data_IF_548249031970
#
_entry.id   IF_548249031970
#
_cell.length_a   1.000
_cell.length_b   1.000
_cell.length_c   1.000
_cell.angle_alpha   90.00
_cell.angle_beta   90.00
_cell.angle_gamma   90.00
#
_symmetry.space_group_name_H-M   'P 1'
#
loop_
_entity.id
_entity.type
_entity.pdbx_description
1 polymer ?
#
# COMPACT_ATOMS: atom_id res chain seq x y z
N UNK A 1 14.62 46.08 -56.08
CA UNK A 1 12.93 46.91 -56.29
C UNK A 1 11.95 45.74 -56.77
N UNK A 2 11.51 44.76 -56.11
CA UNK A 2 10.66 45.18 -55.13
C UNK A 2 9.17 44.83 -56.24
N UNK A 3 8.06 43.58 -55.73
CA UNK A 3 7.75 43.27 -54.54
C UNK A 3 6.64 43.00 -54.71
N UNK A 4 5.75 41.99 -55.21
CA UNK A 4 4.22 41.77 -55.45
C UNK A 4 4.19 40.04 -55.26
N UNK A 5 3.29 39.25 -54.91
CA UNK A 5 1.87 39.63 -53.87
C UNK A 5 1.86 38.43 -53.16
N UNK A 6 0.67 38.19 -52.44
CA UNK A 6 -0.58 38.06 -52.27
C UNK A 6 -0.77 36.87 -51.30
N UNK A 7 -1.31 37.50 -50.03
CA UNK A 7 -2.05 36.49 -49.11
C UNK A 7 -3.42 36.40 -49.28
N UNK A 8 -3.69 34.78 -48.74
CA UNK A 8 -5.29 34.69 -48.42
C UNK A 8 -5.46 34.87 -46.99
N UNK A 9 -6.70 35.72 -46.58
CA UNK A 9 -8.47 35.71 -46.29
C UNK A 9 -8.75 34.61 -45.69
N UNK A 10 -8.91 35.10 -44.29
CA UNK A 10 -10.60 34.42 -43.60
C UNK A 10 -11.03 34.88 -42.47
N UNK A 11 -11.45 35.76 -42.42
CA UNK A 11 -12.79 36.05 -41.56
C UNK A 11 -13.11 35.03 -40.51
N UNK A 12 -14.49 35.82 -39.15
CA UNK A 12 -14.46 36.82 -38.19
C UNK A 12 -14.68 36.68 -36.88
N UNK A 13 -14.49 37.60 -35.87
CA UNK A 13 -15.21 37.50 -34.58
C UNK A 13 -16.28 37.07 -34.00
N UNK A 14 -17.01 36.93 -33.86
CA UNK A 14 -18.10 36.80 -32.63
C UNK A 14 -17.88 36.14 -31.36
N UNK A 15 -18.38 37.86 -30.55
CA UNK A 15 -18.83 37.25 -28.80
C UNK A 15 -20.16 37.50 -28.97
N UNK A 16 -20.77 36.34 -27.80
CA UNK A 16 -22.28 36.72 -27.11
C UNK A 16 -22.76 35.50 -26.07
N UNK A 17 -22.75 36.06 -25.24
CA UNK A 17 -22.51 34.51 -23.90
C UNK A 17 -23.93 34.02 -23.23
N UNK A 18 -23.73 32.89 -22.54
CA UNK A 18 -25.08 32.22 -22.03
C UNK A 18 -25.12 31.94 -20.73
N UNK A 19 -26.21 32.95 -20.17
CA UNK A 19 -26.61 32.62 -19.12
C UNK A 19 -26.46 31.78 -17.90
N UNK A 20 -26.53 31.51 -16.59
CA UNK A 20 -27.14 31.36 -15.32
C UNK A 20 -28.27 31.41 -15.18
N UNK A 21 -28.93 29.50 -15.00
CA UNK A 21 -30.36 29.71 -14.45
C UNK A 21 -29.98 28.36 -13.66
N UNK A 22 -30.58 28.61 -12.69
CA UNK A 22 -30.84 27.65 -11.24
C UNK A 22 -32.51 27.34 -10.66
N UNK A 23 -32.38 26.00 -10.03
CA UNK A 23 -33.90 25.70 -9.97
C UNK A 23 -33.79 24.10 -10.50
N UNK A 24 -34.39 22.53 -9.46
CA UNK A 24 -34.70 22.63 -8.18
C UNK A 24 -34.46 21.49 -7.69
N UNK A 25 -34.52 21.30 -6.78
CA UNK A 25 -34.69 20.08 -5.71
C UNK A 25 -35.98 19.06 -5.51
N UNK A 26 -35.64 17.87 -6.20
CA UNK A 26 -35.87 16.64 -5.74
C UNK A 26 -35.63 15.22 -5.53
N UNK A 27 -35.38 14.31 -4.77
CA UNK A 27 -35.96 13.68 -3.52
C UNK A 27 -35.36 12.50 -3.37
N UNK A 28 -34.56 12.56 -2.33
CA UNK A 28 -33.88 11.33 -1.26
C UNK A 28 -34.62 10.41 -1.36
N UNK A 29 -33.55 9.10 -1.82
CA UNK A 29 -34.30 7.70 -1.74
C UNK A 29 -33.46 7.18 -0.68
N UNK A 30 -33.81 6.73 0.83
CA UNK A 30 -32.77 6.01 1.68
C UNK A 30 -31.64 5.40 1.27
N UNK A 31 -30.50 5.58 1.19
CA UNK A 31 -29.49 4.32 1.58
C UNK A 31 -28.56 4.24 2.61
N UNK A 32 -28.06 3.02 3.04
CA UNK A 32 -27.97 2.95 4.51
C UNK A 32 -26.91 3.57 4.73
N UNK A 33 -26.63 3.97 6.36
CA UNK A 33 -25.94 4.49 6.83
C UNK A 33 -24.43 3.68 7.60
N UNK A 34 -23.22 4.05 7.12
CA UNK A 34 -22.09 3.59 7.67
C UNK A 34 -20.67 3.89 6.95
N UNK A 35 -20.51 5.42 6.85
CA UNK A 35 -19.14 5.58 6.32
C UNK A 35 -17.96 4.80 5.90
N UNK A 36 -17.68 4.66 4.71
CA UNK A 36 -16.64 4.03 4.69
C UNK A 36 -15.23 4.86 4.79
N UNK A 37 -14.10 5.18 5.49
CA UNK A 37 -13.11 5.51 6.04
C UNK A 37 -11.90 6.28 4.44
N UNK A 38 -11.92 7.29 5.24
CA UNK A 38 -11.64 8.24 3.40
C UNK A 38 -9.89 7.30 3.35
N UNK A 39 -9.84 6.12 3.18
CA UNK A 39 -8.45 5.25 2.96
C UNK A 39 -8.19 4.43 1.84
N UNK A 40 -9.66 3.84 1.63
CA UNK A 40 -10.19 3.33 0.44
C UNK A 40 -10.30 1.86 0.31
N UNK A 41 -9.69 1.13 1.31
CA UNK A 41 -8.86 -0.19 1.70
C UNK A 41 -9.76 -1.53 2.11
N UNK A 42 -10.99 -1.27 2.27
CA UNK A 42 -11.68 -2.40 2.68
C UNK A 42 -11.16 -3.42 3.93
N UNK A 43 -11.04 -2.73 4.90
CA UNK A 43 -10.62 -3.78 6.25
C UNK A 43 -10.61 -5.13 5.87
N UNK A 44 -9.04 -5.17 5.51
CA UNK A 44 -8.28 -5.99 6.22
C UNK A 44 -7.29 -5.91 5.65
N UNK A 45 -5.82 -5.14 6.84
CA UNK A 45 -4.80 -4.51 6.55
C UNK A 45 -3.68 -5.36 6.37
N UNK A 46 -3.79 -6.64 6.18
CA UNK A 46 -2.89 -7.96 5.99
C UNK A 46 -3.01 -9.15 5.33
N UNK A 47 -2.27 -9.89 4.65
CA UNK A 47 -2.99 -11.16 4.26
C UNK A 47 -2.50 -11.89 5.33
N UNK A 48 -3.57 -13.13 5.27
CA UNK A 48 -3.84 -14.03 5.95
C UNK A 48 -2.23 -14.97 5.43
N UNK A 49 -1.59 -14.96 4.22
CA UNK A 49 -0.66 -15.82 3.74
C UNK A 49 0.53 -14.85 3.77
N UNK A 50 1.87 -16.07 4.12
CA UNK A 50 3.52 -15.20 3.60
C UNK A 50 3.56 -15.94 2.27
N UNK A 51 2.84 -17.06 1.73
CA UNK A 51 3.68 -17.41 0.18
C UNK A 51 2.09 -18.44 0.05
N UNK A 52 2.67 -18.55 -1.05
CA UNK A 52 1.24 -19.31 -2.04
C UNK A 52 1.02 -21.08 -1.54
N UNK A 53 -0.40 -21.36 -0.90
CA UNK A 53 -0.71 -22.50 -0.88
C UNK A 53 -1.31 -23.42 -2.08
N UNK A 54 -1.84 -24.46 -1.95
CA UNK A 54 -1.93 -25.17 -2.95
C UNK A 54 -1.04 -25.83 -4.31
N UNK A 55 -1.33 -26.30 -5.10
CA UNK A 55 -0.54 -27.59 -5.84
C UNK A 55 0.42 -26.66 -6.65
N UNK A 56 2.00 -27.47 -6.31
CA UNK A 56 3.47 -27.01 -6.84
C UNK A 56 3.47 -25.31 -6.20
N UNK A 57 2.84 -25.09 -5.15
CA UNK A 57 3.40 -23.70 -4.18
C UNK A 57 3.98 -24.32 -2.58
N UNK A 58 4.88 -22.92 -2.17
CA UNK A 58 5.03 -23.48 -1.02
C UNK A 58 4.73 -24.20 -0.05
N UNK A 59 3.43 -23.87 0.63
CA UNK A 59 2.71 -24.64 1.29
C UNK A 59 3.67 -24.84 2.78
N UNK A 60 4.03 -23.27 3.58
CA UNK A 60 3.94 -23.54 4.80
C UNK A 60 3.28 -23.87 5.34
N UNK A 61 3.75 -24.50 6.79
CA UNK A 61 2.61 -25.57 7.58
C UNK A 61 1.79 -24.37 8.25
N UNK A 62 2.65 -22.97 8.20
CA UNK A 62 1.72 -21.41 8.76
C UNK A 62 0.74 -21.28 7.84
N UNK A 63 0.86 -21.08 6.70
CA UNK A 63 -0.03 -20.38 5.62
C UNK A 63 -0.79 -21.64 5.00
N UNK A 64 -0.71 -22.60 5.18
CA UNK A 64 -1.57 -23.80 4.96
C UNK A 64 -2.69 -23.67 6.54
N UNK A 65 -2.28 -23.87 7.49
CA UNK A 65 -3.36 -24.03 8.76
C UNK A 65 -4.11 -22.56 8.75
N UNK A 66 -3.50 -21.28 8.07
CA UNK A 66 -4.46 -20.17 8.18
C UNK A 66 -5.62 -20.47 6.80
N UNK A 67 -5.43 -21.01 5.85
CA UNK A 67 -5.83 -21.20 4.79
C UNK A 67 -6.77 -22.59 5.36
N UNK A 68 -6.50 -23.33 5.77
CA UNK A 68 -7.34 -24.62 6.68
C UNK A 68 -8.27 -24.48 7.79
N UNK A 69 -7.75 -23.23 8.34
CA UNK A 69 -8.87 -22.49 9.54
C UNK A 69 -9.49 -21.79 8.89
N UNK A 70 -9.81 -20.90 7.44
CA UNK A 70 -10.53 -20.02 6.73
C UNK A 70 -11.44 -21.42 6.54
N UNK A 71 -10.90 -22.08 5.55
CA UNK A 71 -12.28 -23.60 4.88
C UNK A 71 -12.93 -24.07 6.36
N UNK A 72 -12.44 -24.68 6.99
CA UNK A 72 -12.90 -25.25 8.14
C UNK A 72 -14.14 -24.20 9.01
N UNK A 73 -13.77 -22.94 9.55
CA UNK A 73 -14.92 -21.91 9.91
C UNK A 73 -15.98 -21.80 8.70
N UNK A 74 -15.76 -21.98 7.45
CA UNK A 74 -16.63 -21.74 6.82
C UNK A 74 -17.38 -23.18 6.61
N UNK A 75 -16.99 -24.29 7.07
CA UNK A 75 -17.73 -25.59 6.89
C UNK A 75 -17.33 -26.32 5.73
N UNK A 76 -15.99 -25.75 4.67
CA UNK A 76 -15.78 -26.98 3.20
C UNK A 76 -14.71 -27.47 4.27
N UNK A 77 -14.13 -27.26 5.25
CA UNK A 77 -12.85 -28.66 5.52
C UNK A 77 -13.62 -28.86 7.05
N UNK A 78 -13.21 -30.43 7.24
CA UNK A 78 -14.03 -31.12 8.33
C UNK A 78 -13.33 -29.84 9.84
N UNK A 79 -11.67 -29.62 9.50
CA UNK A 79 -10.84 -29.44 10.79
C UNK A 79 -10.08 -28.74 9.99
N UNK A 80 -8.94 -27.71 10.62
CA UNK A 80 -7.94 -27.20 10.31
C UNK A 80 -6.69 -28.39 10.08
N UNK A 81 -5.70 -27.84 9.53
CA UNK A 81 -4.58 -28.90 9.31
C UNK A 81 -3.19 -27.85 8.71
N UNK A 82 -2.35 -28.33 8.64
CA UNK A 82 -1.06 -28.15 8.62
C UNK A 82 -0.20 -28.89 7.42
N UNK A 83 -0.75 -29.87 6.98
CA UNK A 83 -0.11 -30.27 6.18
C UNK A 83 -1.14 -30.36 4.50
N UNK A 84 -0.75 -29.72 3.34
CA UNK A 84 -1.20 -29.28 2.33
C UNK A 84 -1.18 -30.85 1.31
N UNK A 85 -2.07 -31.68 2.29
CA UNK A 85 -2.59 -32.85 1.21
C UNK A 85 -4.14 -32.59 0.48
N UNK A 86 -4.39 -33.92 -0.07
CA UNK A 86 -4.89 -33.89 -1.17
C UNK A 86 -6.70 -33.47 -0.98
N UNK A 87 -6.79 -33.66 0.14
CA UNK A 87 -8.43 -33.04 1.05
C UNK A 87 -8.16 -31.73 1.15
N UNK A 88 -7.17 -30.83 1.48
CA UNK A 88 -6.57 -29.55 1.76
C UNK A 88 -6.72 -29.02 0.40
N UNK A 89 -5.45 -29.29 -0.67
CA UNK A 89 -6.05 -29.39 -1.82
C UNK A 89 -7.53 -29.29 -2.60
N UNK A 90 -8.13 -30.00 -2.58
CA UNK A 90 -9.54 -29.78 -2.88
C UNK A 90 -10.46 -29.10 -2.20
N UNK A 91 -10.25 -28.27 -0.75
CA UNK A 91 -11.18 -27.64 -0.12
C UNK A 91 -10.65 -26.17 -0.54
N UNK A 92 -9.35 -25.99 -1.05
CA UNK A 92 -8.90 -24.44 -1.58
C UNK A 92 -10.32 -24.49 -2.55
N UNK A 93 -9.92 -25.74 -3.82
CA UNK A 93 -10.84 -25.59 -5.25
C UNK A 93 -12.26 -25.04 -4.30
N UNK A 94 -13.14 -25.97 -3.15
CA UNK A 94 -14.45 -25.74 -3.37
C UNK A 94 -14.77 -24.18 -2.46
N UNK A 95 -13.45 -23.39 -1.53
CA UNK A 95 -13.57 -22.32 -1.26
C UNK A 95 -13.69 -21.38 -2.13
N UNK A 96 -12.86 -21.51 -3.75
CA UNK A 96 -12.98 -20.83 -4.95
C UNK A 96 -14.24 -20.88 -4.81
N UNK A 97 -14.86 -21.64 -5.54
CA UNK A 97 -16.55 -21.88 -6.10
C UNK A 97 -17.19 -21.52 -5.52
N UNK A 98 -17.19 -21.34 -4.00
CA UNK A 98 -17.98 -20.77 -2.91
C UNK A 98 -17.78 -19.14 -2.89
N UNK A 99 -16.57 -18.45 -3.21
CA UNK A 99 -16.59 -17.37 -3.44
C UNK A 99 -17.22 -16.78 -4.79
N UNK A 100 -16.75 -17.24 -6.04
CA UNK A 100 -17.70 -16.99 -7.12
C UNK A 100 -18.95 -17.01 -6.65
N UNK A 101 -19.70 -17.85 -6.01
CA UNK A 101 -20.83 -17.86 -5.67
C UNK A 101 -21.64 -16.15 -5.08
N UNK A 102 -20.75 -15.65 -3.88
CA UNK A 102 -20.78 -14.90 -3.48
C UNK A 102 -20.55 -13.70 -3.99
N UNK A 103 -19.92 -13.70 -4.84
CA UNK A 103 -19.18 -12.21 -5.66
C UNK A 103 -19.50 -12.56 -7.25
N UNK A 104 -20.61 -12.93 -7.43
CA UNK A 104 -20.73 -13.32 -9.45
C UNK A 104 -20.01 -13.74 -10.26
N UNK A 105 -19.35 -14.32 -9.46
CA UNK A 105 -18.16 -15.06 -10.81
C UNK A 105 -16.76 -14.55 -10.64
N UNK A 106 -16.08 -14.58 -11.71
CA UNK A 106 -14.72 -14.16 -12.19
C UNK A 106 -13.49 -14.54 -11.51
N UNK A 107 -13.43 -15.35 -10.15
CA UNK A 107 -12.11 -16.05 -10.09
C UNK A 107 -11.96 -17.66 -10.57
N UNK A 108 -10.33 -17.17 -10.64
CA UNK A 108 -10.33 -19.08 -11.28
C UNK A 108 -10.10 -20.03 -10.27
N UNK A 109 -10.89 -21.37 -10.52
CA UNK A 109 -10.96 -22.50 -9.75
C UNK A 109 -9.50 -23.41 -9.72
N UNK A 110 -8.25 -22.87 -9.55
CA UNK A 110 -7.47 -23.34 -9.58
C UNK A 110 -6.63 -24.61 -8.16
N UNK A 111 -7.23 -24.59 -7.17
CA UNK A 111 -6.80 -24.82 -5.98
C UNK A 111 -5.37 -23.77 -5.61
N UNK A 112 -5.09 -22.50 -6.17
CA UNK A 112 -3.96 -21.74 -6.09
C UNK A 112 -4.46 -20.42 -4.56
N UNK A 113 -4.03 -20.49 -3.35
CA UNK A 113 -4.57 -19.03 -2.26
C UNK A 113 -2.92 -17.96 -2.57
N UNK A 114 -2.85 -17.22 -3.18
CA UNK A 114 -1.51 -16.28 -2.64
C UNK A 114 -1.91 -15.38 -1.92
N UNK A 115 -0.63 -14.94 -1.60
CA UNK A 115 -0.79 -13.61 -0.52
C UNK A 115 -1.21 -12.65 -1.24
N UNK A 116 -2.45 -11.91 -1.58
CA UNK A 116 -2.52 -10.57 -2.12
C UNK A 116 -3.54 -11.22 -3.37
N UNK A 117 -3.48 -12.42 -3.79
CA UNK A 117 -4.00 -12.89 -4.65
C UNK A 117 -5.73 -12.46 -4.97
N UNK A 118 -6.18 -12.91 -5.81
CA UNK A 118 -7.87 -13.36 -6.35
C UNK A 118 -8.45 -13.62 -5.41
N UNK A 119 -8.35 -15.17 -5.13
CA UNK A 119 -8.62 -15.42 -3.82
C UNK A 119 -8.72 -15.27 -2.67
N UNK A 120 -7.60 -14.75 -2.87
CA UNK A 120 -7.69 -14.05 -0.91
C UNK A 120 -8.07 -12.75 -0.65
N UNK A 121 -8.32 -11.74 -1.89
CA UNK A 121 -8.81 -10.36 -1.49
C UNK A 121 -10.44 -10.89 -1.85
N UNK A 122 -10.85 -11.64 -2.68
CA UNK A 122 -12.29 -12.19 -2.36
C UNK A 122 -12.66 -12.85 -1.00
N UNK A 123 -12.05 -13.75 -0.44
CA UNK A 123 -12.08 -14.08 0.73
C UNK A 123 -11.97 -13.17 2.43
N UNK A 124 -11.44 -12.07 1.63
CA UNK A 124 -11.35 -10.88 2.90
C UNK A 124 -12.73 -9.89 2.66
N UNK A 125 -12.95 -10.00 1.30
CA UNK A 125 -13.85 -9.31 1.08
C UNK A 125 -15.48 -9.76 1.50
N UNK A 126 -15.57 -11.40 1.91
CA UNK A 126 -16.30 -11.75 1.97
C UNK A 126 -16.69 -12.08 3.58
N UNK A 127 -15.54 -12.16 4.32
CA UNK A 127 -15.14 -11.68 5.49
C UNK A 127 -15.86 -10.22 6.14
N UNK A 128 -15.44 -8.87 5.64
CA UNK A 128 -15.71 -7.98 5.55
C UNK A 128 -17.34 -7.90 5.52
N UNK A 129 -17.82 -8.17 4.66
CA UNK A 129 -19.17 -8.34 4.60
C UNK A 129 -20.21 -9.27 5.41
N UNK A 130 -19.18 -10.06 5.92
CA UNK A 130 -19.94 -11.03 6.64
C UNK A 130 -20.75 -12.28 6.36
N UNK A 131 -20.54 -12.32 5.14
CA UNK A 131 -20.81 -13.74 4.15
C UNK A 131 -19.72 -14.72 4.76
N UNK A 132 -18.38 -14.77 5.02
CA UNK A 132 -17.89 -15.76 5.64
C UNK A 132 -17.16 -15.02 7.08
N UNK A 133 -16.80 -16.61 7.77
CA UNK A 133 -15.84 -16.13 8.98
C UNK A 133 -14.02 -16.22 8.46
N UNK A 134 -13.60 -15.87 9.33
CA UNK A 134 -12.17 -15.16 9.15
C UNK A 134 -11.67 -16.65 9.91
N UNK A 135 -10.54 -16.44 9.73
CA UNK A 135 -9.43 -18.03 9.62
C UNK A 135 -9.31 -17.85 11.15
N UNK A 136 -9.01 -18.94 12.53
CA UNK A 136 -8.67 -18.70 13.70
C UNK A 136 -7.17 -18.38 13.89
N UNK A 137 -7.03 -17.44 15.30
CA UNK A 137 -5.90 -17.45 15.40
C UNK A 137 -4.72 -18.59 16.15
N UNK A 138 -3.41 -18.16 15.35
CA UNK A 138 -2.47 -19.06 15.44
C UNK A 138 -2.40 -19.86 17.04
N UNK A 139 -3.15 -19.00 17.72
CA UNK A 139 -2.81 -18.89 19.48
C UNK A 139 -3.32 -19.78 20.12
N UNK A 140 -4.25 -20.15 19.48
CA UNK A 140 -5.36 -21.57 20.12
C UNK A 140 -5.00 -22.98 19.78
N UNK A 141 -5.12 -23.86 20.72
CA UNK A 141 -4.87 -25.31 20.77
C UNK A 141 -5.91 -25.99 20.09
N UNK A 142 -5.04 -26.78 19.30
CA UNK A 142 -6.08 -27.47 18.39
C UNK A 142 -7.12 -28.67 19.40
N UNK A 143 -8.00 -27.97 19.22
CA UNK A 143 -8.99 -29.64 20.05
C UNK A 143 -9.34 -30.13 19.15
N UNK A 144 -8.67 -31.55 18.95
CA UNK A 144 -9.33 -32.67 18.43
C UNK A 144 -10.30 -33.59 19.62
N UNK A 145 -11.16 -33.97 19.32
CA UNK A 145 -11.45 -34.68 20.09
C UNK A 145 -11.50 -36.10 19.87
N UNK A 146 -10.61 -36.76 20.89
CA UNK A 146 -10.66 -38.39 21.32
C UNK A 146 -8.85 -39.05 20.86
N UNK A 147 -8.38 -39.28 22.23
CA UNK A 147 -7.88 -40.23 22.80
C UNK A 147 -6.21 -40.75 22.20
N UNK A 148 -5.58 -40.17 22.90
CA UNK A 148 -4.23 -41.19 23.27
C UNK A 148 -3.11 -40.89 24.39
N UNK A 149 -3.36 -41.33 25.41
CA UNK A 149 -2.42 -40.83 26.42
C UNK A 149 -1.14 -41.66 26.31
N UNK A 150 -0.07 -40.59 26.53
CA UNK A 150 1.35 -40.82 26.99
C UNK A 150 2.02 -39.89 27.54
N UNK A 151 2.35 -40.14 28.55
CA UNK A 151 3.74 -39.77 29.18
C UNK A 151 5.01 -39.33 29.00
N UNK A 152 5.04 -38.65 28.85
CA UNK A 152 7.02 -37.84 28.96
C UNK A 152 6.86 -37.01 29.98
N UNK A 153 8.21 -37.49 30.89
CA UNK A 153 8.43 -36.57 32.13
C UNK A 153 8.88 -35.05 31.67
N UNK A 154 8.58 -34.29 32.35
CA UNK A 154 8.81 -33.10 32.71
C UNK A 154 10.62 -32.77 33.33
N UNK A 155 11.18 -32.84 32.75
CA UNK A 155 12.89 -32.25 33.61
C UNK A 155 13.13 -30.86 33.06
N UNK A 156 13.51 -30.39 34.05
CA UNK A 156 13.83 -28.72 34.11
C UNK A 156 14.83 -28.19 33.16
N UNK A 157 14.62 -27.17 32.76
CA UNK A 157 14.69 -26.19 32.04
C UNK A 157 14.82 -24.70 32.90
N UNK A 158 16.31 -23.62 33.21
CA UNK A 158 16.19 -23.21 33.78
C UNK A 158 15.44 -21.57 33.26
N UNK A 159 14.65 -20.68 34.48
CA UNK A 159 14.22 -19.11 34.24
C UNK A 159 15.32 -18.58 33.84
N UNK A 160 15.44 -18.52 32.67
CA UNK A 160 16.12 -17.12 31.54
C UNK A 160 15.06 -16.25 31.12
N UNK A 161 15.56 -15.01 31.07
CA UNK A 161 14.77 -13.81 30.72
C UNK A 161 13.63 -14.11 30.03
N UNK A 162 12.69 -13.99 30.19
CA UNK A 162 11.54 -13.71 29.35
C UNK A 162 11.55 -12.62 28.60
N UNK A 163 11.56 -12.58 27.65
CA UNK A 163 12.20 -11.62 25.97
C UNK A 163 10.93 -10.75 26.50
N UNK A 164 11.03 -9.49 26.51
CA UNK A 164 9.79 -8.61 26.36
C UNK A 164 9.04 -8.69 25.19
N UNK A 165 7.81 -8.61 25.62
CA UNK A 165 6.74 -8.74 24.35
C UNK A 165 7.10 -7.94 23.18
N UNK A 166 6.94 -8.20 22.12
CA UNK A 166 7.41 -7.82 20.56
C UNK A 166 6.52 -6.70 20.28
N UNK A 167 6.75 -5.25 20.40
CA UNK A 167 6.23 -4.33 20.14
C UNK A 167 4.47 -4.34 18.89
N UNK A 168 3.62 -4.07 19.32
CA UNK A 168 2.49 -3.85 18.49
C UNK A 168 2.76 -2.99 16.74
N UNK A 169 3.53 -2.53 16.97
CA UNK A 169 3.71 -1.81 15.32
C UNK A 169 5.43 -2.06 14.76
N UNK A 170 5.33 -2.60 13.25
CA UNK A 170 6.32 -3.11 12.47
C UNK A 170 7.98 -2.33 13.48
N UNK A 171 8.63 -3.56 13.43
CA UNK A 171 10.09 -3.19 13.88
C UNK A 171 10.68 -3.03 12.43
N UNK A 172 12.04 -2.24 12.17
CA UNK A 172 12.98 -2.21 11.75
C UNK A 172 14.25 -3.06 12.22
N UNK A 173 14.03 -4.36 12.16
CA UNK A 173 14.84 -5.13 12.27
C UNK A 173 16.35 -5.55 11.75
N UNK A 174 16.71 -4.43 11.13
CA UNK A 174 17.79 -3.99 10.31
C UNK A 174 18.23 -5.34 9.38
N UNK A 175 17.17 -6.45 9.14
CA UNK A 175 17.18 -7.51 8.02
C UNK A 175 16.91 -6.89 6.71
N UNK A 176 16.37 -5.64 6.31
CA UNK A 176 15.66 -5.13 4.94
C UNK A 176 16.97 -4.27 4.42
N UNK A 177 18.02 -4.70 3.68
CA UNK A 177 18.72 -3.62 3.47
C UNK A 177 18.28 -3.04 2.48
N UNK A 178 17.04 -2.87 1.64
CA UNK A 178 16.72 -1.82 0.68
C UNK A 178 16.44 -0.64 1.61
N UNK A 179 15.58 -0.74 3.07
CA UNK A 179 15.02 -0.15 3.73
C UNK A 179 15.96 0.62 4.27
N UNK A 180 16.99 -0.32 4.94
CA UNK A 180 17.96 0.53 5.93
C UNK A 180 18.92 1.52 4.75
N UNK A 181 18.81 1.13 3.87
CA UNK A 181 19.80 2.46 2.78
C UNK A 181 19.03 3.44 2.93
N UNK A 182 17.34 3.62 2.35
CA UNK A 182 16.46 4.24 2.39
C UNK A 182 16.51 5.21 3.76
N UNK A 183 16.49 4.49 5.09
CA UNK A 183 15.84 5.15 6.29
C UNK A 183 17.06 5.65 6.61
N UNK A 184 18.13 5.22 5.97
CA UNK A 184 19.68 6.14 7.03
C UNK A 184 19.65 7.69 5.42
N UNK A 185 19.39 7.34 4.40
CA UNK A 185 19.38 8.73 3.27
C UNK A 185 18.51 9.61 4.13
N UNK A 186 17.29 9.13 4.28
CA UNK A 186 16.01 10.20 5.04
C UNK A 186 16.63 10.50 6.30
N UNK A 187 17.44 10.00 6.92
CA UNK A 187 17.57 10.71 8.59
C UNK A 187 18.80 11.62 8.17
N UNK A 188 19.53 11.81 7.30
CA UNK A 188 20.59 12.50 6.85
C UNK A 188 20.06 13.67 6.24
N UNK A 189 18.96 13.75 5.85
CA UNK A 189 17.94 15.14 5.15
C UNK A 189 16.45 15.41 6.45
N UNK A 190 16.44 14.59 7.21
CA UNK A 190 15.51 14.82 8.22
C UNK A 190 16.36 15.40 9.49
N UNK A 191 15.74 16.61 10.27
CA UNK A 191 16.30 17.04 11.49
C UNK A 191 15.54 16.52 12.67
N UNK A 192 15.85 17.06 13.78
CA UNK A 192 15.32 16.84 15.27
C UNK A 192 13.44 17.34 15.55
N UNK A 193 13.09 17.60 16.44
CA UNK A 193 11.64 18.70 16.60
C UNK A 193 11.71 19.50 16.30
N UNK A 194 11.07 20.00 15.38
CA UNK A 194 10.51 21.70 14.78
C UNK A 194 8.89 21.73 15.80
N UNK A 195 8.70 23.24 15.70
CA UNK A 195 7.62 23.44 15.97
C UNK A 195 7.38 24.84 15.50
N UNK A 196 6.78 25.17 14.47
CA UNK A 196 6.56 26.20 13.54
C UNK A 196 5.00 26.46 13.27
N UNK A 197 5.16 27.71 13.42
CA UNK A 197 3.63 28.17 13.47
C UNK A 197 2.79 28.10 12.30
N UNK A 198 1.41 27.75 12.52
CA UNK A 198 0.38 26.74 11.73
C UNK A 198 0.14 26.95 9.74
N UNK A 199 0.51 28.79 9.94
CA UNK A 199 0.83 29.36 8.46
C UNK A 199 1.77 28.63 7.97
N UNK A 200 2.88 28.05 8.43
CA UNK A 200 4.53 27.75 7.72
C UNK A 200 4.34 26.23 7.95
N UNK A 201 3.57 25.57 9.06
CA UNK A 201 3.26 24.37 8.97
C UNK A 201 2.36 23.69 9.37
N UNK A 202 1.42 23.49 8.64
CA UNK A 202 0.05 23.14 8.75
C UNK A 202 -0.12 21.90 9.01
N UNK A 203 1.23 20.97 9.36
CA UNK A 203 0.80 19.98 9.25
C UNK A 203 1.74 19.75 11.30
N UNK A 204 1.28 20.67 11.79
CA UNK A 204 1.40 21.07 12.89
C UNK A 204 2.81 20.71 13.74
N UNK A 205 3.33 20.16 15.04
CA UNK A 205 4.87 19.82 15.64
C UNK A 205 5.22 18.48 14.89
N UNK A 206 6.61 18.92 14.10
CA UNK A 206 6.96 17.83 13.61
C UNK A 206 8.72 16.83 13.98
N UNK A 207 8.31 15.51 14.02
CA UNK A 207 9.43 15.02 14.90
C UNK A 207 9.96 14.08 13.92
N UNK A 208 11.01 14.23 13.29
CA UNK A 208 12.17 13.97 12.75
C UNK A 208 11.50 13.46 11.33
N UNK A 209 10.33 14.59 10.87
CA UNK A 209 9.88 14.20 9.61
C UNK A 209 8.49 13.63 9.74
N UNK A 210 7.97 13.61 10.94
CA UNK A 210 7.10 12.62 11.25
C UNK A 210 5.71 14.04 12.04
N UNK A 211 4.83 14.51 11.11
CA UNK A 211 4.22 15.84 11.82
C UNK A 211 3.13 14.98 12.56
N UNK A 212 2.23 16.18 13.60
CA UNK A 212 1.78 15.78 14.67
C UNK A 212 -0.20 15.17 13.43
N UNK A 213 -0.39 15.88 12.42
CA UNK A 213 -0.95 15.34 11.72
C UNK A 213 -1.12 14.20 11.07
N UNK A 214 0.20 13.81 10.88
CA UNK A 214 0.53 12.45 10.07
C UNK A 214 0.30 11.78 11.21
N UNK A 215 0.66 11.73 12.86
CA UNK A 215 0.95 10.51 13.43
C UNK A 215 -0.63 10.47 14.23
N UNK A 216 -1.80 11.76 14.19
CA UNK A 216 -2.62 11.35 14.14
C UNK A 216 -3.63 10.38 13.22
N UNK A 217 -3.34 10.47 12.00
CA UNK A 217 -3.55 9.45 10.91
C UNK A 217 -3.29 8.47 11.32
N UNK A 218 -2.28 8.16 11.69
CA UNK A 218 -1.71 6.85 11.91
C UNK A 218 -2.42 6.34 13.21
N UNK A 219 -2.24 6.67 14.01
CA UNK A 219 -2.76 6.63 15.50
C UNK A 219 -4.24 6.00 15.17
N UNK A 220 -5.16 6.56 14.10
CA UNK A 220 -6.38 6.33 13.82
C UNK A 220 -6.48 5.27 13.10
N UNK A 221 -5.57 4.77 12.15
CA UNK A 221 -5.58 3.59 11.16
C UNK A 221 -5.05 2.55 11.99
N UNK A 222 -4.36 3.04 12.99
CA UNK A 222 -3.19 1.79 14.09
C UNK A 222 -3.77 1.92 15.36
N UNK A 223 -4.74 1.26 15.85
CA UNK A 223 -4.91 2.02 17.11
C UNK A 223 -4.20 0.99 18.04
N UNK A 224 -4.00 0.06 17.50
CA UNK A 224 -3.35 -1.23 18.67
C UNK A 224 -2.18 -0.93 18.76
N UNK A 225 -1.22 -0.21 17.80
CA UNK A 225 -0.21 0.72 17.94
C UNK A 225 0.15 1.20 19.30
N UNK A 226 -0.72 2.04 19.93
CA UNK A 226 -0.30 2.21 21.26
C UNK A 226 0.24 3.51 21.17
N UNK A 227 0.66 4.12 19.97
CA UNK A 227 1.63 5.83 19.70
C UNK A 227 1.36 6.29 20.82
N UNK A 228 2.02 7.15 21.03
CA UNK A 228 2.00 8.41 21.63
C UNK A 228 1.20 9.36 21.27
N UNK A 229 0.14 10.59 21.94
CA UNK A 229 -0.77 11.44 21.05
C UNK A 229 0.63 12.09 20.89
N UNK A 230 1.14 12.97 21.55
CA UNK A 230 1.91 13.97 20.95
C UNK A 230 3.39 13.56 19.56
N UNK A 231 3.73 14.22 18.64
CA UNK A 231 5.33 14.02 18.02
C UNK A 231 6.21 13.82 18.89
N UNK A 232 6.23 14.94 19.57
CA UNK A 232 7.06 14.69 20.74
C UNK A 232 7.80 13.49 21.46
N UNK A 233 6.97 12.97 21.59
CA UNK A 233 7.32 11.34 22.63
C UNK A 233 7.64 10.20 21.64
N UNK A 234 7.31 10.50 20.41
CA UNK A 234 7.78 9.42 19.95
C UNK A 234 9.16 8.77 20.05
N UNK A 235 9.55 7.75 20.07
CA UNK A 235 10.48 6.64 20.19
C UNK A 235 11.25 6.85 18.83
N UNK A 236 13.07 6.90 18.79
CA UNK A 236 13.32 6.37 17.50
C UNK A 236 12.65 5.13 17.00
N UNK A 237 12.83 4.05 17.32
CA UNK A 237 12.24 2.59 16.99
C UNK A 237 10.90 2.76 16.74
N UNK A 238 9.94 3.58 17.25
CA UNK A 238 8.58 4.33 16.79
C UNK A 238 8.64 4.59 15.53
N UNK A 239 9.31 5.71 15.30
CA UNK A 239 9.95 6.55 13.94
C UNK A 239 10.26 5.02 12.80
N UNK A 240 11.00 4.43 12.91
CA UNK A 240 11.62 4.11 11.85
C UNK A 240 10.58 3.05 11.57
N UNK A 241 9.92 2.45 12.51
CA UNK A 241 8.21 1.40 12.47
C UNK A 241 7.51 1.91 11.58
N UNK A 242 7.41 3.43 11.46
CA UNK A 242 5.82 3.95 10.72
C UNK A 242 6.83 4.27 9.18
N UNK A 243 8.20 4.61 9.69
CA UNK A 243 8.98 4.79 8.31
C UNK A 243 9.06 3.50 7.18
N UNK A 244 9.36 2.24 7.87
CA UNK A 244 9.03 1.44 7.31
C UNK A 244 7.82 0.75 6.97
N UNK A 245 6.77 0.72 7.76
CA UNK A 245 4.72 0.54 7.25
C UNK A 245 4.65 1.00 6.59
N UNK A 246 4.48 2.85 6.95
CA UNK A 246 3.28 3.71 5.90
C UNK A 246 4.77 4.06 4.21
N UNK A 247 5.80 4.19 4.63
CA UNK A 247 6.15 4.66 3.31
C UNK A 247 7.18 3.31 2.86
N UNK A 248 7.24 1.91 3.24
CA UNK A 248 8.04 1.40 2.39
C UNK A 248 7.14 -0.38 2.17
N UNK A 249 6.64 -0.68 3.31
CA UNK A 249 5.94 -1.90 3.07
C UNK A 249 4.29 -1.96 2.85
N UNK A 250 3.97 -0.35 3.02
CA UNK A 250 2.70 -0.35 2.75
C UNK A 250 2.41 0.00 0.69
N UNK A 251 3.57 0.53 0.45
CA UNK A 251 3.34 1.30 -1.21
C UNK A 251 4.17 -0.07 -1.78
N UNK A 252 4.25 -1.09 -1.08
CA UNK A 252 5.55 -2.19 -1.80
C UNK A 252 6.81 -1.87 -2.74
N UNK A 253 7.28 -1.11 -1.76
CA UNK A 253 8.87 -0.22 -1.94
C UNK A 253 9.66 -1.67 -1.81
N UNK A 254 10.00 -2.99 -0.98
CA UNK A 254 10.58 -3.56 -1.23
C UNK A 254 9.95 -4.80 -2.12
N UNK A 255 8.90 -4.93 -2.67
CA UNK A 255 8.82 -5.95 -4.13
C UNK A 255 9.18 -4.51 -5.23
N UNK A 256 9.27 -3.49 -5.26
CA UNK A 256 9.66 -2.65 -6.18
C UNK A 256 11.54 -2.76 -6.11
N UNK A 257 12.19 -2.74 -5.02
CA UNK A 257 13.50 -3.00 -4.90
C UNK A 257 14.32 -4.15 -5.17
N UNK A 258 13.16 -5.13 -5.21
CA UNK A 258 13.47 -6.93 -6.14
C UNK A 258 13.36 -6.52 -6.98
N UNK A 259 12.96 -5.92 -8.03
CA UNK A 259 12.66 -5.98 -9.55
C UNK A 259 14.36 -5.85 -9.73
N UNK A 260 14.88 -7.29 -11.10
CA UNK A 260 16.08 -7.02 -11.61
C UNK A 260 16.39 -5.74 -11.97
N UNK A 261 17.63 -5.42 -12.10
CA UNK A 261 18.02 -3.87 -12.76
C UNK A 261 17.42 -2.64 -12.19
N UNK A 262 16.62 -3.05 -11.22
CA UNK A 262 15.93 -1.72 -10.12
C UNK A 262 17.24 -0.45 -9.97
N UNK A 263 17.13 0.71 -10.82
CA UNK A 263 18.08 1.58 -9.85
C UNK A 263 17.80 2.42 -8.96
N UNK A 264 18.88 1.96 -7.38
CA UNK A 264 18.35 2.29 -6.41
C UNK A 264 18.28 4.40 -6.15
N UNK A 265 18.73 4.75 -6.87
CA UNK A 265 17.76 6.18 -7.18
C UNK A 265 16.32 6.45 -7.53
N UNK A 266 15.99 6.02 -8.40
CA UNK A 266 14.52 5.36 -8.57
C UNK A 266 13.82 5.28 -7.37
N UNK A 267 14.30 4.13 -6.40
CA UNK A 267 13.75 3.79 -5.02
C UNK A 267 13.77 4.87 -4.36
N UNK A 268 14.83 5.26 -3.88
CA UNK A 268 15.05 6.45 -2.96
C UNK A 268 14.45 7.81 -3.30
N UNK A 269 14.52 8.14 -4.26
CA UNK A 269 13.47 8.88 -5.25
C UNK A 269 11.61 9.15 -4.96
N UNK A 270 11.63 7.56 -5.18
CA UNK A 270 9.92 7.51 -4.82
C UNK A 270 9.91 7.37 -3.42
N UNK A 271 10.40 6.70 -1.90
CA UNK A 271 10.70 6.87 -0.69
C UNK A 271 10.52 8.13 -0.36
N UNK A 272 11.86 8.85 -0.95
CA UNK A 272 11.87 10.13 -0.25
C UNK A 272 10.21 11.21 -0.49
N UNK A 273 9.83 11.33 -1.69
CA UNK A 273 8.92 12.19 -2.25
C UNK A 273 7.72 11.59 -1.48
N UNK A 274 7.26 9.94 -1.16
CA UNK A 274 6.46 9.35 -0.60
C UNK A 274 6.83 10.22 1.28
N UNK A 275 7.53 10.03 1.55
CA UNK A 275 7.92 10.66 3.22
C UNK A 275 7.64 12.31 3.03
N UNK A 276 7.72 13.29 2.18
CA UNK A 276 7.96 14.47 1.58
C UNK A 276 5.96 15.22 1.36
N UNK A 277 5.84 14.01 0.78
CA UNK A 277 4.52 14.49 -0.07
C UNK A 277 3.39 13.28 -0.08
N UNK A 278 3.27 12.53 0.79
CA UNK A 278 2.45 10.82 0.92
C UNK A 278 2.83 9.92 -0.04
N UNK A 279 2.86 8.83 0.73
CA UNK A 279 3.25 7.58 -0.40
C UNK A 279 2.41 7.41 -1.71
N UNK A 280 1.16 7.69 -1.36
CA UNK A 280 -0.01 7.62 -2.70
C UNK A 280 0.62 8.44 -3.94
N UNK A 281 0.69 10.09 -3.49
CA UNK A 281 1.26 10.56 -4.08
C UNK A 281 2.72 10.38 -4.91
N UNK A 282 3.45 10.17 -3.87
CA UNK A 282 4.72 9.14 -4.85
C UNK A 282 4.42 8.47 -6.09
N UNK A 283 3.81 7.36 -5.39
CA UNK A 283 2.99 6.09 -6.75
C UNK A 283 2.41 6.89 -7.47
N UNK A 284 1.45 7.57 -7.30
CA UNK A 284 0.93 8.39 -8.45
C UNK A 284 1.82 8.91 -9.49
N UNK A 285 2.34 9.65 -9.54
CA UNK A 285 3.90 10.52 -10.14
C UNK A 285 4.71 9.49 -10.80
N UNK A 286 4.76 8.19 -10.07
CA UNK A 286 5.47 7.04 -10.92
C UNK A 286 4.54 6.54 -11.61
N UNK A 287 3.45 6.12 -11.55
CA UNK A 287 2.65 5.92 -12.09
C UNK A 287 2.18 6.40 -13.67
N UNK A 288 1.82 7.98 -13.53
CA UNK A 288 1.99 9.02 -14.60
C UNK A 288 2.95 9.00 -15.17
N UNK A 289 4.10 8.70 -14.81
CA UNK A 289 5.94 9.02 -15.41
C UNK A 289 5.83 7.10 -16.41
N UNK A 290 5.33 6.10 -15.92
CA UNK A 290 5.74 4.56 -16.67
C UNK A 290 4.50 5.14 -18.20
N UNK A 291 3.31 5.96 -17.51
CA UNK A 291 2.11 6.14 -18.39
C UNK A 291 2.51 6.74 -19.80
N UNK A 292 3.17 7.87 -19.29
CA UNK A 292 3.98 8.36 -20.27
C UNK A 292 5.32 7.93 -21.00
N UNK A 293 6.05 7.37 -20.52
CA UNK A 293 7.30 7.04 -20.98
C UNK A 293 7.25 5.50 -21.94
N UNK A 294 6.06 4.33 -21.32
CA UNK A 294 5.39 3.10 -21.55
C UNK A 294 4.26 2.88 -22.58
N UNK A 295 3.47 4.23 -22.71
CA UNK A 295 1.85 4.30 -23.59
C UNK A 295 1.40 2.94 -22.52
N UNK A 296 1.05 3.01 -21.03
CA UNK A 296 0.50 2.28 -21.09
C UNK A 296 -0.50 2.99 -20.21
N UNK A 297 -1.35 1.90 -19.48
CA UNK A 297 -2.69 2.72 -18.31
C UNK A 297 -2.88 2.26 -17.68
N UNK A 298 -2.21 2.48 -16.54
CA UNK A 298 -1.76 2.57 -15.02
C UNK A 298 -3.14 2.66 -14.22
N UNK A 299 -4.44 3.66 -14.57
CA UNK A 299 -5.35 4.01 -13.71
C UNK A 299 -6.32 2.47 -13.75
N UNK A 300 -6.86 2.54 -12.28
CA UNK A 300 -7.28 1.41 -11.81
C UNK A 300 -8.66 2.61 -11.75
N UNK A 301 -10.43 1.91 -11.82
CA UNK A 301 -11.61 2.37 -11.29
C UNK A 301 -11.61 2.63 -10.17
N UNK A 302 -12.20 3.85 -9.12
CA UNK A 302 -12.27 3.95 -8.00
C UNK A 302 -13.29 3.48 -7.76
N UNK A 303 -13.91 3.47 -6.70
CA UNK A 303 -15.11 3.23 -5.80
C UNK A 303 -16.43 3.70 -6.77
N UNK A 304 -15.83 4.66 -7.32
CA UNK A 304 -17.04 5.53 -8.14
C UNK A 304 -16.71 5.09 -9.29
N UNK A 305 -16.14 4.43 -10.04
CA UNK A 305 -15.76 3.89 -11.51
C UNK A 305 -15.13 4.62 -12.27
N UNK A 306 -14.60 5.67 -11.57
CA UNK A 306 -13.53 6.78 -12.24
C UNK A 306 -11.93 6.14 -12.41
N UNK A 307 -11.68 6.41 -13.55
CA UNK A 307 -10.50 6.16 -13.92
C UNK A 307 -9.39 7.21 -12.93
N UNK A 308 -8.38 6.17 -12.08
CA UNK A 308 -7.93 7.27 -11.54
C UNK A 308 -6.17 6.21 -11.01
N UNK A 309 -4.91 7.09 -10.78
CA UNK A 309 -4.10 6.38 -10.30
C UNK A 309 -4.04 6.56 -8.81
N UNK A 310 -4.34 5.42 -8.40
CA UNK A 310 -4.21 4.68 -7.06
C UNK A 310 -2.88 5.28 -6.02
N UNK A 311 -1.65 5.09 -7.26
CA UNK A 311 -0.55 5.31 -5.92
C UNK A 311 -0.02 3.68 -5.22
N UNK A 312 -0.36 2.80 -5.64
CA UNK A 312 -0.38 1.45 -5.25
C UNK A 312 1.15 0.90 -6.20
N UNK A 313 2.08 0.45 -5.83
CA UNK A 313 2.85 -0.34 -6.69
C UNK A 313 3.06 -1.36 -6.81
N UNK A 314 1.76 -1.86 -7.06
CA UNK A 314 1.19 -3.27 -7.59
C UNK A 314 1.82 -3.74 -8.59
N UNK A 315 0.98 -5.26 -8.81
CA UNK A 315 1.75 -6.03 -9.85
C UNK A 315 1.88 -5.11 -11.20
N UNK A 316 0.96 -4.50 -12.05
CA UNK A 316 0.90 -3.80 -12.81
C UNK A 316 1.75 -2.82 -12.66
N UNK A 317 1.96 -2.27 -11.89
CA UNK A 317 3.22 -0.96 -11.71
C UNK A 317 4.10 -1.59 -11.66
N UNK A 318 4.74 -2.86 -11.16
CA UNK A 318 5.72 -3.30 -11.16
C UNK A 318 6.17 -3.84 -12.49
N UNK A 319 5.23 -4.89 -13.06
CA UNK A 319 5.44 -5.18 -14.43
C UNK A 319 5.68 -3.50 -15.61
N UNK A 320 5.15 -2.58 -15.38
CA UNK A 320 5.45 -1.61 -16.24
C UNK A 320 7.02 -0.95 -15.77
N UNK A 321 6.73 -1.13 -14.31
CA UNK A 321 8.62 -1.02 -14.31
C UNK A 321 9.64 -1.88 -14.99
N UNK A 322 9.22 -3.18 -14.74
CA UNK A 322 10.22 -4.08 -15.70
C UNK A 322 10.32 -3.69 -17.06
N UNK A 323 9.63 -3.51 -17.48
CA UNK A 323 9.23 -3.35 -19.19
C UNK A 323 10.02 -1.70 -19.50
N UNK A 324 10.61 -0.69 -18.13
CA UNK A 324 10.93 0.35 -18.23
C UNK A 324 12.57 0.12 -18.31
N UNK A 325 12.54 -0.56 -17.23
CA UNK A 325 14.08 -1.27 -17.40
C UNK A 325 14.64 -1.98 -18.32
N UNK A 326 13.81 -2.76 -18.97
CA UNK A 326 14.58 -3.48 -20.23
C UNK A 326 14.43 -2.80 -21.25
N UNK A 327 13.72 -1.93 -21.55
CA UNK A 327 13.36 -1.08 -22.42
C UNK A 327 14.46 0.35 -22.19
N UNK A 328 15.89 0.40 -21.72
CA UNK A 328 16.38 1.40 -20.92
C UNK A 328 15.26 2.76 -20.52
N UNK A 329 14.42 2.63 -20.53
CA UNK A 329 13.43 3.82 -19.86
C UNK A 329 13.85 4.64 -18.85
N UNK A 330 13.94 3.73 -17.50
CA UNK A 330 14.13 4.06 -16.04
C UNK A 330 14.99 5.93 -16.22
N UNK A 331 15.73 6.06 -16.64
CA UNK A 331 16.27 7.41 -16.47
C UNK A 331 15.12 8.35 -17.04
N UNK A 332 14.35 8.15 -17.80
CA UNK A 332 13.52 9.45 -17.96
C UNK A 332 11.89 9.11 -17.41
N UNK A 333 11.84 8.03 -16.77
CA UNK A 333 10.87 8.08 -15.77
C UNK A 333 11.11 8.59 -14.45
N UNK A 334 12.45 8.12 -13.78
CA UNK A 334 12.71 9.07 -12.81
C UNK A 334 12.65 10.71 -12.84
N UNK A 335 13.37 11.19 -14.35
CA UNK A 335 13.25 12.23 -14.34
C UNK A 335 12.10 13.37 -14.70
N UNK A 336 10.55 12.63 -15.06
CA UNK A 336 9.78 12.86 -14.65
C UNK A 336 9.25 12.99 -13.50
N UNK A 337 9.54 12.25 -12.96
CA UNK A 337 8.79 12.46 -11.18
C UNK A 337 9.76 13.39 -10.50
N UNK A 338 11.29 13.70 -10.93
CA UNK A 338 11.57 14.40 -10.62
C UNK A 338 11.00 16.29 -11.11
N UNK A 339 10.55 16.64 -12.25
CA UNK A 339 9.67 17.48 -12.40
C UNK A 339 8.53 17.34 -12.61
N UNK A 340 7.88 16.75 -12.28
CA UNK A 340 6.29 16.39 -11.91
C UNK A 340 6.22 17.11 -9.80
N UNK A 341 7.32 16.39 -9.31
CA UNK A 341 7.55 16.62 -8.09
C UNK A 341 8.19 17.95 -7.87
N UNK A 342 9.06 19.02 -8.46
CA UNK A 342 9.46 20.25 -9.07
C UNK A 342 8.22 21.40 -10.03
N UNK A 343 7.45 20.90 -10.23
CA UNK A 343 6.02 21.74 -10.40
C UNK A 343 4.89 21.76 -9.42
N UNK A 344 4.52 20.36 -8.86
CA UNK A 344 4.02 20.45 -7.87
C UNK A 344 4.27 21.44 -6.48
N UNK A 345 5.94 21.00 -6.10
CA UNK A 345 6.27 22.02 -4.69
C UNK A 345 6.18 23.61 -5.44
N UNK A 346 6.25 23.95 -6.55
CA UNK A 346 5.83 25.50 -7.05
C UNK A 346 4.89 25.77 -6.93
N UNK A 347 3.53 25.11 -7.02
CA UNK A 347 2.52 25.46 -6.59
C UNK A 347 1.76 25.78 -5.83
N UNK A 348 2.65 25.23 -4.31
CA UNK A 348 2.22 25.00 -2.98
C UNK A 348 2.30 26.60 -2.34
N UNK A 349 1.21 27.12 -1.38
CA UNK A 349 1.58 27.85 -0.92
C UNK A 349 2.81 28.36 0.14
N UNK A 350 2.86 27.05 0.47
CA UNK A 350 4.47 26.88 1.40
C UNK A 350 6.26 26.96 0.67
N UNK A 351 5.64 26.86 -0.89
CA UNK A 351 6.92 27.23 -1.42
C UNK A 351 7.95 28.26 -1.23
N UNK A 352 7.50 29.13 -0.87
CA UNK A 352 8.57 30.36 -0.60
C UNK A 352 9.49 30.31 0.57
N UNK A 353 8.57 29.78 1.59
CA UNK A 353 9.20 29.20 2.97
C UNK A 353 10.07 28.16 3.21
N UNK A 354 10.58 27.23 1.96
CA UNK A 354 11.11 26.38 1.70
C UNK A 354 12.07 25.95 0.59
N UNK A 355 13.11 27.02 0.44
CA UNK A 355 13.94 26.84 0.00
C UNK A 355 15.06 25.95 -0.91
N UNK A 356 15.15 24.78 0.25
CA UNK A 356 15.96 23.48 -0.33
C UNK A 356 15.10 22.35 -0.90
N UNK A 357 13.70 22.77 -1.20
CA UNK A 357 12.66 21.80 -1.68
C UNK A 357 12.88 21.22 -3.19
N UNK A 358 13.73 22.25 -3.86
CA UNK A 358 14.08 22.19 -5.67
C UNK A 358 14.73 21.04 -5.43
N UNK A 359 16.11 21.80 -4.94
CA UNK A 359 17.48 20.90 -4.94
C UNK A 359 17.45 19.83 -4.74
N UNK A 360 16.07 19.26 -3.46
CA UNK A 360 16.47 18.02 -2.77
C UNK A 360 15.82 17.32 -3.73
N UNK A 361 14.78 17.76 -4.91
CA UNK A 361 13.95 17.06 -5.87
C UNK A 361 14.95 16.84 -6.70
N UNK A 362 15.79 17.79 -7.18
CA UNK A 362 16.42 18.04 -8.43
C UNK A 362 17.81 16.77 -8.01
N UNK A 363 18.43 16.81 -7.14
CA UNK A 363 19.42 15.46 -6.68
C UNK A 363 19.18 14.15 -6.72
N UNK A 364 17.99 14.16 -7.01
CA UNK A 364 17.35 12.59 -7.53
C UNK A 364 17.20 12.18 -8.83
N UNK A 365 17.43 13.58 -10.27
CA UNK A 365 17.67 13.26 -11.37
C UNK A 365 18.70 11.92 -11.82
N UNK A 366 18.45 11.61 -12.84
CA UNK A 366 19.94 10.90 -12.93
C UNK A 366 20.42 11.42 -14.34
N UNK A 367 21.59 11.30 -14.05
CA UNK A 367 22.73 12.61 -15.48
C UNK A 367 22.43 11.81 -16.62
#
# INVERSE_FOLDING_TARGET
>A
MGGTTGGPKDLPNSETPIETTAAGADAAVPGLPGRGGTDGFGGFGRSFLTEGVGRGQANQPEDVFRAASFLAENGILPAPTRDADEGFLHGIAKGQERLNDLSGGGLRVDGIAKPWGPTEVLSQRAVSSGKMKPPRPDTEPNIRPETETLSITQSGIPQGARSKPAPAWPINDGKNAAFNDLLAHTKQLEGGYVNRSATVDPGGPTMKGVSQKTLDGIRARHPHWKLPKDTKHLTDEQIDGIYRHDYFDLPKLDKMAAIPGMDPRLLRHVYDAGVLHSPARAGRWLQQALDKYLGTDLRSKDQNGALRYDGNIGPQTRSALAVAIKRSKLKDVNNEIARTREAFMRGLPAFPANPGWITRAKSFSIP
#
